data_IF_775546517717
#
_entry.id   IF_775546517717
#
_cell.length_a   1.000
_cell.length_b   1.000
_cell.length_c   1.000
_cell.angle_alpha   90.00
_cell.angle_beta   90.00
_cell.angle_gamma   90.00
#
_symmetry.space_group_name_H-M   'P 1'
#
loop_
_entity.id
_entity.type
_entity.pdbx_description
1 polymer ?
#
# COMPACT_ATOMS: atom_id res chain seq x y z
N UNK A 1 -19.97 -16.97 12.54
CA UNK A 1 -21.42 -16.29 12.51
C UNK A 1 -20.91 -16.62 10.89
N UNK A 2 -22.03 -16.83 10.12
CA UNK A 2 -21.72 -17.46 8.81
C UNK A 2 -21.96 -15.67 7.97
N UNK A 3 -21.12 -15.05 7.33
CA UNK A 3 -21.12 -14.28 6.51
C UNK A 3 -22.03 -14.77 5.41
N UNK A 4 -23.36 -14.28 4.85
CA UNK A 4 -24.15 -15.14 3.53
C UNK A 4 -23.52 -13.62 2.50
N UNK A 5 -23.51 -14.43 1.50
CA UNK A 5 -23.02 -13.29 0.39
C UNK A 5 -24.23 -12.73 0.39
N UNK A 6 -23.77 -11.36 -0.54
CA UNK A 6 -25.46 -10.31 -0.13
C UNK A 6 -25.82 -10.72 -1.52
N UNK A 7 -26.90 -10.90 -1.76
CA UNK A 7 -27.62 -11.12 -3.25
C UNK A 7 -27.73 -10.30 -4.01
N UNK A 8 -27.25 -10.43 -5.27
CA UNK A 8 -27.46 -9.71 -6.60
C UNK A 8 -28.20 -8.31 -6.54
N UNK A 9 -29.61 -8.37 -6.23
CA UNK A 9 -30.40 -7.67 -5.89
C UNK A 9 -29.99 -6.54 -4.97
N UNK A 10 -29.44 -6.85 -3.64
CA UNK A 10 -28.94 -5.86 -2.63
C UNK A 10 -27.72 -5.15 -3.28
N UNK A 11 -26.91 -5.90 -4.34
CA UNK A 11 -25.84 -4.76 -4.85
C UNK A 11 -26.82 -3.99 -5.96
N UNK A 12 -27.24 -4.39 -6.94
CA UNK A 12 -28.11 -3.46 -7.13
C UNK A 12 -29.02 -2.64 -6.41
N UNK A 13 -29.68 -2.94 -5.75
CA UNK A 13 -30.31 -1.74 -4.87
C UNK A 13 -29.28 -0.60 -4.17
N UNK A 14 -27.74 -1.45 -3.78
CA UNK A 14 -26.79 -0.40 -3.47
C UNK A 14 -26.13 0.53 -4.19
N UNK A 15 -26.20 -0.05 -5.90
CA UNK A 15 -25.49 0.52 -6.70
C UNK A 15 -26.31 1.80 -7.31
N UNK A 16 -27.54 1.54 -7.18
CA UNK A 16 -28.67 3.19 -7.54
C UNK A 16 -28.35 4.14 -5.82
N UNK A 17 -28.01 3.52 -5.01
CA UNK A 17 -27.58 4.43 -4.00
C UNK A 17 -26.12 5.74 -4.19
N UNK A 18 -25.12 4.58 -4.50
CA UNK A 18 -23.82 4.85 -4.92
C UNK A 18 -23.65 5.49 -6.28
N UNK A 19 -24.19 6.63 -6.54
CA UNK A 19 -23.82 6.53 -7.95
C UNK A 19 -22.93 8.02 -8.36
N UNK A 20 -21.87 7.60 -7.09
CA UNK A 20 -20.74 8.17 -6.97
C UNK A 20 -21.11 10.31 -7.36
N UNK A 21 -20.17 10.80 -7.70
CA UNK A 21 -20.36 12.51 -7.43
C UNK A 21 -20.67 12.60 -9.06
N UNK A 22 -21.84 12.76 -9.73
CA UNK A 22 -22.21 13.46 -10.58
C UNK A 22 -22.18 14.62 -11.23
N UNK A 23 -22.00 15.91 -10.37
CA UNK A 23 -21.42 17.35 -10.40
C UNK A 23 -20.10 17.57 -10.28
N UNK A 24 -19.75 18.68 -11.16
CA UNK A 24 -18.26 19.03 -10.80
C UNK A 24 -17.84 19.14 -9.58
N UNK A 25 -18.44 19.72 -8.65
CA UNK A 25 -17.96 20.53 -7.42
C UNK A 25 -17.93 18.94 -6.61
N UNK A 26 -19.14 17.76 -6.86
CA UNK A 26 -18.72 16.64 -6.32
C UNK A 26 -17.54 15.87 -6.76
N UNK A 27 -17.04 15.90 -8.20
CA UNK A 27 -15.62 15.61 -8.46
C UNK A 27 -14.67 16.16 -7.97
N UNK A 28 -15.01 17.83 -7.74
CA UNK A 28 -13.89 18.32 -7.47
C UNK A 28 -13.83 18.14 -5.69
N UNK A 29 -14.48 17.74 -5.16
CA UNK A 29 -14.68 17.52 -3.42
C UNK A 29 -13.85 15.65 -3.25
N UNK A 30 -14.32 15.28 -4.59
CA UNK A 30 -14.11 13.27 -4.52
C UNK A 30 -12.27 13.30 -4.95
N UNK A 31 -11.82 13.99 -5.77
CA UNK A 31 -10.61 14.35 -5.95
C UNK A 31 -9.77 14.63 -4.85
N UNK A 32 -10.09 15.57 -3.83
CA UNK A 32 -9.50 15.94 -2.78
C UNK A 32 -9.26 14.93 -1.68
N UNK A 33 -10.39 13.98 -1.53
CA UNK A 33 -9.71 13.35 -0.96
C UNK A 33 -8.71 12.21 -0.75
N UNK A 34 -8.75 12.10 -1.63
CA UNK A 34 -7.01 11.47 -2.27
C UNK A 34 -5.98 11.72 -1.53
N UNK A 35 -6.12 13.45 -2.48
CA UNK A 35 -4.96 14.22 -1.84
C UNK A 35 -4.96 14.56 -0.57
N UNK A 36 -6.04 14.85 0.52
CA UNK A 36 -6.14 15.21 1.50
C UNK A 36 -5.45 14.23 2.52
N UNK A 37 -5.70 12.76 2.03
CA UNK A 37 -5.43 11.62 3.29
C UNK A 37 -3.62 11.31 2.53
N UNK A 38 -3.56 11.05 1.37
CA UNK A 38 -2.40 10.60 0.99
C UNK A 38 -2.42 9.03 0.60
N UNK A 39 -3.26 7.96 1.61
CA UNK A 39 -3.40 6.86 1.58
C UNK A 39 -3.66 6.29 0.06
N UNK A 40 -4.63 6.78 -0.54
CA UNK A 40 -5.35 6.55 -2.19
C UNK A 40 -4.69 7.24 -3.09
N UNK A 41 -3.69 8.14 -2.74
CA UNK A 41 -3.47 8.96 -3.66
C UNK A 41 -2.79 8.11 -5.42
N UNK A 42 -2.89 8.49 -5.88
CA UNK A 42 -2.34 7.78 -7.41
C UNK A 42 -0.95 7.90 -7.85
N UNK A 43 -0.83 9.46 -7.53
CA UNK A 43 1.13 9.52 -7.53
C UNK A 43 1.41 9.60 -5.98
N UNK A 44 2.59 8.91 -6.18
CA UNK A 44 3.08 9.21 -4.43
C UNK A 44 3.12 10.33 -3.68
N UNK A 45 2.61 10.45 -2.76
CA UNK A 45 1.85 11.92 -2.29
C UNK A 45 3.58 12.35 -1.52
N UNK A 46 4.00 13.43 -1.96
CA UNK A 46 5.27 14.28 -1.39
C UNK A 46 5.71 12.97 -0.26
N UNK A 47 6.54 12.27 -0.95
CA UNK A 47 7.12 11.28 0.43
C UNK A 47 7.89 12.28 1.56
N UNK A 48 8.12 12.22 2.63
CA UNK A 48 8.94 12.88 3.57
C UNK A 48 10.74 12.30 3.15
N UNK A 49 11.33 13.08 3.22
CA UNK A 49 12.95 12.72 3.31
C UNK A 49 12.79 10.88 4.07
N UNK A 50 12.39 10.28 5.01
CA UNK A 50 12.08 9.09 5.67
C UNK A 50 11.68 7.91 4.85
N UNK A 51 10.34 8.64 4.40
CA UNK A 51 9.45 7.82 3.65
C UNK A 51 10.39 7.27 2.27
N UNK A 52 11.18 8.79 1.39
CA UNK A 52 11.79 8.25 0.10
C UNK A 52 12.73 6.65 0.24
N UNK A 53 14.02 7.39 1.61
CA UNK A 53 14.75 6.44 1.38
C UNK A 53 14.19 4.87 1.84
N UNK A 54 13.10 4.45 2.28
CA UNK A 54 12.49 3.41 2.74
C UNK A 54 12.00 2.73 1.54
N UNK A 55 11.42 3.59 0.82
CA UNK A 55 11.01 3.26 -0.71
C UNK A 55 11.65 3.16 -1.64
N UNK A 56 12.66 3.28 -1.57
CA UNK A 56 13.92 3.28 -2.95
C UNK A 56 14.73 2.08 -2.47
N UNK A 57 14.99 1.96 -1.16
CA UNK A 57 15.59 0.81 -1.06
C UNK A 57 14.71 -0.87 -1.22
N UNK A 58 13.32 -0.27 -0.40
CA UNK A 58 12.26 -1.55 -0.78
C UNK A 58 11.97 -2.13 -2.45
N UNK A 59 12.06 -0.71 -3.40
CA UNK A 59 11.68 -0.92 -4.90
C UNK A 59 13.63 -1.72 -5.21
N UNK A 60 14.58 -1.29 -4.82
CA UNK A 60 15.64 -2.02 -5.13
C UNK A 60 15.97 -3.34 -4.80
N UNK A 61 15.54 -3.83 -3.57
CA UNK A 61 15.59 -4.98 -2.83
C UNK A 61 14.44 -5.95 -3.66
N UNK A 62 13.19 -5.23 -4.21
CA UNK A 62 12.53 -5.88 -5.18
C UNK A 62 12.91 -6.69 -6.46
N UNK A 63 13.66 -5.35 -7.15
CA UNK A 63 14.05 -5.44 -8.24
C UNK A 63 15.35 -6.33 -8.18
N UNK A 64 16.09 -6.36 -7.44
CA UNK A 64 17.51 -7.63 -7.19
C UNK A 64 16.68 -8.76 -6.94
N UNK A 65 15.49 -8.90 -6.06
CA UNK A 65 15.25 -10.53 -6.05
C UNK A 65 14.45 -10.94 -7.28
N UNK A 66 13.56 -10.10 -7.54
CA UNK A 66 12.76 -10.39 -9.18
C UNK A 66 13.31 -10.74 -10.45
N UNK A 67 14.21 -9.40 -10.49
CA UNK A 67 15.33 -9.21 -11.68
C UNK A 67 13.89 -9.49 -12.66
N UNK A 68 13.25 -8.15 -12.92
CA UNK A 68 12.12 -7.91 -13.67
C UNK A 68 12.68 -7.56 -15.36
N UNK A 69 12.05 -8.17 -16.37
CA UNK A 69 12.31 -8.38 -17.42
C UNK A 69 11.15 -7.42 -18.40
N UNK A 70 10.33 -7.70 -18.42
CA UNK A 70 9.37 -6.60 -18.88
C UNK A 70 8.64 -5.51 -17.49
N UNK A 71 8.26 -3.88 -18.80
CA UNK A 71 7.62 -3.19 -18.05
C UNK A 71 6.49 -3.75 -17.60
N UNK A 72 5.68 -4.89 -17.64
CA UNK A 72 4.59 -4.97 -16.30
C UNK A 72 5.17 -5.26 -15.18
N UNK A 73 6.26 -6.11 -15.01
CA UNK A 73 6.65 -6.41 -13.58
C UNK A 73 7.40 -5.43 -13.05
N UNK A 74 7.98 -4.23 -13.64
CA UNK A 74 8.10 -3.26 -13.02
C UNK A 74 7.46 -2.70 -12.95
N UNK A 75 5.88 -2.44 -13.29
CA UNK A 75 4.82 -1.84 -12.94
C UNK A 75 4.11 -2.68 -11.27
N UNK A 76 4.25 -3.83 -11.63
CA UNK A 76 4.17 -4.61 -10.31
C UNK A 76 5.08 -4.54 -8.96
N UNK A 77 6.04 -4.32 -9.21
CA UNK A 77 6.78 -3.99 -8.54
C UNK A 77 6.43 -2.68 -7.86
N UNK A 78 6.58 -1.49 -8.56
CA UNK A 78 5.92 -0.45 -8.17
C UNK A 78 4.82 -0.62 -7.37
N UNK A 79 3.90 -0.98 -7.94
CA UNK A 79 2.46 -1.42 -6.81
C UNK A 79 2.41 -2.24 -5.41
N UNK A 80 3.06 -2.89 -5.82
CA UNK A 80 3.93 -3.60 -4.37
C UNK A 80 4.57 -2.68 -3.34
N UNK A 81 5.43 -2.09 -3.90
CA UNK A 81 6.17 -0.93 -3.20
C UNK A 81 5.36 -0.16 -2.50
N UNK A 82 4.26 0.23 -3.50
CA UNK A 82 3.32 1.78 -3.10
C UNK A 82 2.27 0.75 -2.02
N UNK A 83 1.84 -0.15 -2.15
CA UNK A 83 1.10 -1.06 -1.30
C UNK A 83 1.77 -1.17 0.36
N UNK A 84 2.96 -1.60 0.42
CA UNK A 84 3.95 -1.64 1.91
C UNK A 84 3.35 -0.03 2.28
N UNK A 85 4.14 1.04 1.79
CA UNK A 85 4.39 1.99 1.96
C UNK A 85 2.82 2.49 2.55
N UNK A 86 1.98 2.48 1.86
CA UNK A 86 0.56 2.50 2.34
C UNK A 86 0.55 1.77 3.47
N UNK A 87 0.81 0.75 3.80
CA UNK A 87 0.96 -0.11 5.17
C UNK A 87 1.07 0.64 6.05
N UNK A 88 2.31 0.83 5.97
CA UNK A 88 3.51 1.33 7.04
C UNK A 88 2.78 3.12 7.42
N UNK A 89 2.32 3.51 6.41
CA UNK A 89 1.60 4.76 6.94
C UNK A 89 0.36 4.50 7.73
N UNK A 90 -0.73 3.49 7.46
CA UNK A 90 -1.86 3.48 8.05
C UNK A 90 -1.56 2.77 9.54
N UNK A 91 -0.50 1.98 9.79
CA UNK A 91 -0.04 1.62 10.63
C UNK A 91 0.24 2.90 11.67
N UNK A 92 1.23 3.62 11.15
CA UNK A 92 1.99 4.62 12.10
C UNK A 92 0.21 5.79 12.42
N UNK A 93 -0.81 5.84 11.66
CA UNK A 93 -2.27 6.18 11.72
C UNK A 93 -3.16 6.18 12.71
N UNK A 94 -2.52 4.55 12.96
CA UNK A 94 -3.30 3.79 13.61
C UNK A 94 -2.61 3.50 15.55
N UNK A 95 -1.26 3.60 15.34
CA UNK A 95 -0.80 3.93 16.61
C UNK A 95 -1.34 5.45 16.63
N UNK A 96 -0.99 6.16 16.33
CA UNK A 96 -1.85 7.69 16.63
C UNK A 96 -2.55 8.37 17.36
N UNK A 97 -3.46 6.90 16.21
CA UNK A 97 -4.75 7.48 17.05
C UNK A 97 -5.34 6.24 18.26
N UNK A 98 -4.29 5.39 18.80
CA UNK A 98 -4.41 4.41 19.60
C UNK A 98 -3.88 5.16 20.99
N UNK A 99 -2.88 5.91 20.40
CA UNK A 99 -2.08 6.93 21.70
C UNK A 99 -3.26 7.98 22.05
N UNK A 100 -3.75 8.45 21.01
CA UNK A 100 -4.55 9.70 21.58
C UNK A 100 -6.04 9.12 22.88
N UNK A 101 -6.56 7.98 21.84
CA UNK A 101 -7.35 6.89 23.31
C UNK A 101 -7.17 7.04 24.66
N UNK A 102 -5.54 6.81 24.35
CA UNK A 102 -4.43 6.21 25.80
C UNK A 102 -4.69 7.37 26.68
N UNK A 103 -4.09 8.17 26.11
CA UNK A 103 -4.25 9.52 27.03
C UNK A 103 -5.18 10.42 26.90
N UNK A 104 -6.11 10.52 26.52
CA UNK A 104 -8.06 10.72 27.13
C UNK A 104 -8.32 9.69 28.08
N UNK A 105 -8.01 8.65 27.93
CA UNK A 105 -8.16 7.89 29.10
C UNK A 105 -7.41 8.21 30.73
N UNK A 106 -6.13 8.33 30.26
CA UNK A 106 -5.54 9.15 31.35
C UNK A 106 -5.23 10.04 31.98
N UNK A 107 -5.67 11.03 31.21
CA UNK A 107 -6.21 12.28 31.57
C UNK A 107 -7.66 11.94 32.54
N UNK A 108 -8.77 11.73 32.07
CA UNK A 108 -9.65 11.54 33.22
C UNK A 108 -9.45 10.73 34.42
N UNK A 109 -8.71 9.73 34.27
CA UNK A 109 -8.35 9.22 35.53
C UNK A 109 -7.09 9.87 36.57
N UNK A 110 -6.45 11.28 36.00
CA UNK A 110 -5.48 11.95 36.82
C UNK A 110 -6.74 12.74 37.56
N UNK A 111 -7.65 12.11 38.53
CA UNK A 111 -8.69 13.21 39.38
C UNK A 111 -7.65 13.84 40.42
N UNK A 112 -6.83 12.66 40.83
CA UNK A 112 -6.02 13.23 42.11
C UNK A 112 -4.70 13.09 42.12
N UNK A 113 -4.14 12.91 40.54
CA UNK A 113 -2.43 12.99 40.06
C UNK A 113 -1.95 14.44 40.44
N UNK A 114 -0.73 14.82 40.65
CA UNK A 114 -0.31 16.24 41.01
C UNK A 114 -0.27 16.58 38.93
N UNK A 115 -0.22 18.55 39.66
CA UNK A 115 -0.56 19.41 38.25
C UNK A 115 0.26 19.30 37.49
N UNK A 116 1.63 19.06 38.02
CA UNK A 116 2.51 18.77 36.58
C UNK A 116 2.19 17.67 35.70
N UNK A 117 1.83 16.58 36.45
CA UNK A 117 1.38 15.29 35.77
C UNK A 117 0.05 15.46 34.68
N UNK A 118 -0.91 16.08 34.73
CA UNK A 118 -1.89 16.80 33.89
C UNK A 118 -1.26 17.34 33.31
N UNK A 119 -0.54 18.30 32.89
CA UNK A 119 0.29 19.30 32.52
C UNK A 119 0.77 18.22 31.14
N UNK A 120 1.80 17.19 31.89
CA UNK A 120 2.59 16.28 30.91
C UNK A 120 1.41 14.94 29.82
N UNK A 121 0.41 14.90 30.62
CA UNK A 121 -0.60 14.00 29.62
C UNK A 121 -1.53 15.14 28.18
N UNK A 122 -1.58 16.30 29.06
CA UNK A 122 -2.24 17.24 28.39
C UNK A 122 -1.25 17.72 26.87
N UNK A 123 0.75 18.03 27.37
CA UNK A 123 0.93 18.41 26.05
C UNK A 123 1.08 17.17 24.90
N UNK A 124 1.16 16.08 25.90
CA UNK A 124 1.54 14.60 25.04
C UNK A 124 -0.07 14.76 24.17
N UNK A 125 -1.41 14.41 24.57
CA UNK A 125 -2.45 14.85 24.33
C UNK A 125 -2.64 15.69 22.58
N UNK A 126 -1.93 16.92 22.90
CA UNK A 126 -1.49 17.61 22.43
C UNK A 126 -0.96 17.38 20.61
N UNK A 127 0.11 16.87 21.11
CA UNK A 127 1.67 16.32 19.82
C UNK A 127 1.44 14.93 19.19
N UNK A 128 0.09 13.92 20.12
CA UNK A 128 -0.49 12.78 19.60
C UNK A 128 -1.65 13.31 18.66
N UNK A 129 -2.74 14.34 18.98
CA UNK A 129 -3.78 15.14 17.75
C UNK A 129 -3.18 15.48 16.87
N UNK A 130 -2.05 16.02 17.05
CA UNK A 130 -1.62 16.49 15.76
C UNK A 130 -1.05 16.04 14.60
N UNK A 131 -0.20 14.62 15.16
CA UNK A 131 0.04 13.30 14.72
C UNK A 131 -1.09 12.91 13.73
N UNK A 132 -2.20 12.83 14.63
CA UNK A 132 -3.63 12.21 14.28
C UNK A 132 -3.77 13.19 13.51
N UNK A 133 -3.93 14.03 13.26
CA UNK A 133 -4.74 15.22 12.79
C UNK A 133 -4.67 15.36 11.02
N UNK A 134 -3.24 15.09 10.71
CA UNK A 134 -3.43 14.80 9.39
C UNK A 134 -4.09 13.95 8.62
N UNK A 135 -4.87 12.98 9.50
CA UNK A 135 -6.18 12.35 8.54
C UNK A 135 -7.19 12.04 8.74
N UNK A 136 -7.57 12.99 9.80
CA UNK A 136 -9.21 12.23 10.31
C UNK A 136 -9.71 11.33 9.95
N UNK A 137 -9.20 10.05 10.29
CA UNK A 137 -10.19 8.64 9.50
C UNK A 137 -10.73 8.47 10.70
N UNK A 138 -11.97 7.71 10.62
CA UNK A 138 -12.43 6.87 11.74
C UNK A 138 -11.55 5.50 11.90
N UNK A 139 -11.95 4.77 13.06
CA UNK A 139 -11.24 3.18 12.90
C UNK A 139 -11.81 2.23 11.93
N UNK A 140 -13.36 2.63 11.39
CA UNK A 140 -13.63 1.80 10.57
C UNK A 140 -13.09 2.04 9.31
N UNK A 141 -12.77 3.53 8.65
CA UNK A 141 -12.33 3.64 7.50
C UNK A 141 -10.54 3.25 7.49
N UNK A 142 -10.09 3.01 8.66
CA UNK A 142 -8.24 2.09 9.02
C UNK A 142 -8.98 1.15 8.20
N UNK A 143 -9.93 0.17 8.97
CA UNK A 143 -9.60 -1.00 8.77
C UNK A 143 -10.50 -1.57 7.41
N UNK A 144 -11.29 -0.42 6.77
CA UNK A 144 -11.20 -0.53 5.05
C UNK A 144 -10.52 -0.39 4.25
N UNK A 145 -9.43 0.65 4.43
CA UNK A 145 -7.90 0.61 3.84
C UNK A 145 -7.29 -0.19 3.82
N UNK A 146 -7.19 -0.67 5.18
CA UNK A 146 -5.93 -1.78 5.41
C UNK A 146 -6.65 -2.60 4.56
N UNK A 147 -7.60 -3.53 4.82
CA UNK A 147 -7.92 -4.75 3.66
C UNK A 147 -8.10 -4.53 2.32
N UNK A 148 -8.46 -3.35 1.96
CA UNK A 148 -8.44 -3.06 0.81
C UNK A 148 -6.82 -2.99 0.29
N UNK A 149 -5.51 -2.06 0.63
CA UNK A 149 -4.69 -2.34 0.57
C UNK A 149 -3.70 -3.81 0.30
N UNK A 150 -4.46 -4.26 1.68
CA UNK A 150 -3.94 -6.01 1.65
C UNK A 150 -4.43 -6.71 0.10
N UNK A 151 -5.26 -6.31 -0.34
CA UNK A 151 -6.00 -7.38 -1.41
C UNK A 151 -5.20 -7.05 -2.50
N UNK A 152 -5.50 -5.44 -2.54
CA UNK A 152 -4.25 -5.17 -4.00
C UNK A 152 -2.72 -5.78 -3.90
N UNK A 153 -2.45 -5.62 -2.47
CA UNK A 153 -1.02 -5.89 -2.67
C UNK A 153 -1.02 -7.37 -2.55
N UNK A 154 -2.04 -8.24 -1.82
CA UNK A 154 -1.45 -9.80 -2.48
C UNK A 154 -2.05 -10.15 -3.87
N UNK A 155 -2.60 -9.53 -4.41
CA UNK A 155 -2.93 -9.73 -6.00
C UNK A 155 -1.76 -9.47 -6.96
N UNK A 156 -0.79 -8.53 -7.28
CA UNK A 156 0.06 -7.76 -7.20
C UNK A 156 1.33 -8.85 -7.06
N UNK A 157 1.68 -9.42 -5.83
CA UNK A 157 2.73 -10.18 -5.60
C UNK A 157 2.07 -11.77 -6.45
N UNK A 158 1.10 -11.64 -6.05
CA UNK A 158 0.78 -13.23 -6.68
C UNK A 158 1.07 -13.02 -8.33
N UNK A 159 0.59 -11.72 -8.81
CA UNK A 159 0.54 -12.40 -9.99
C UNK A 159 2.03 -12.00 -10.67
N UNK A 160 2.94 -11.28 -10.53
CA UNK A 160 4.42 -11.00 -10.01
C UNK A 160 5.07 -12.74 -10.11
N UNK A 161 4.42 -13.08 -8.83
CA UNK A 161 4.95 -14.98 -8.69
C UNK A 161 4.45 -15.97 -9.67
N UNK A 162 3.53 -15.38 -10.28
CA UNK A 162 3.06 -16.13 -11.59
C UNK A 162 3.72 -16.20 -12.70
N UNK A 163 3.80 -14.88 -13.02
CA UNK A 163 4.88 -14.14 -14.09
C UNK A 163 6.20 -15.35 -13.98
N UNK A 164 6.79 -15.24 -12.52
CA UNK A 164 8.39 -15.26 -12.48
C UNK A 164 8.23 -17.10 -12.68
N UNK A 165 7.34 -17.69 -12.22
CA UNK A 165 6.94 -18.96 -12.37
C UNK A 165 7.07 -19.70 -14.07
N UNK A 166 6.59 -18.87 -14.63
CA UNK A 166 6.23 -19.44 -15.94
C UNK A 166 7.54 -19.10 -16.68
N UNK A 167 8.08 -17.85 -16.59
CA UNK A 167 9.37 -17.79 -17.30
C UNK A 167 10.57 -18.62 -16.70
N UNK A 168 10.43 -19.21 -15.19
CA UNK A 168 11.42 -20.40 -14.92
C UNK A 168 11.11 -21.63 -15.68
N UNK A 169 9.80 -22.03 -15.80
CA UNK A 169 9.29 -23.25 -15.78
C UNK A 169 9.84 -23.35 -17.45
N UNK A 170 9.51 -21.88 -18.36
CA UNK A 170 10.11 -21.74 -19.89
C UNK A 170 11.58 -21.92 -19.37
N UNK A 171 12.04 -21.55 -19.11
CA UNK A 171 13.92 -21.32 -19.20
C UNK A 171 14.40 -22.97 -18.60
N UNK A 172 13.79 -23.71 -18.19
CA UNK A 172 13.98 -25.34 -17.73
C UNK A 172 13.72 -25.69 -19.00
N UNK A 173 12.50 -25.46 -19.05
CA UNK A 173 12.17 -26.19 -20.98
C UNK A 173 13.05 -26.07 -21.75
N UNK A 174 13.63 -24.75 -22.27
CA UNK A 174 14.60 -24.33 -23.02
C UNK A 174 15.72 -24.74 -22.83
N UNK A 175 16.05 -25.25 -21.43
CA UNK A 175 17.32 -25.96 -20.69
C UNK A 175 17.45 -27.52 -21.37
N UNK A 176 16.17 -28.27 -20.82
CA UNK A 176 16.38 -29.16 -21.57
C UNK A 176 16.30 -29.78 -22.45
N UNK A 177 15.81 -28.91 -23.39
CA UNK A 177 15.95 -29.48 -25.09
C UNK A 177 17.14 -28.83 -25.34
N UNK A 178 17.82 -28.58 -25.16
CA UNK A 178 19.52 -28.64 -25.20
C UNK A 178 19.73 -27.15 -26.12
N UNK A 179 18.76 -26.04 -26.45
CA UNK A 179 18.48 -24.87 -27.65
C UNK A 179 19.60 -24.02 -26.94
N UNK A 180 20.08 -24.10 -25.59
CA UNK A 180 20.79 -23.25 -25.45
C UNK A 180 22.28 -23.27 -26.39
N UNK A 181 22.72 -23.92 -26.68
CA UNK A 181 24.06 -24.51 -27.40
C UNK A 181 23.65 -23.68 -29.11
N UNK A 182 22.13 -24.34 -29.82
CA UNK A 182 22.12 -24.51 -31.00
C UNK A 182 21.88 -22.77 -31.70
N UNK A 183 21.36 -21.92 -30.46
CA UNK A 183 20.96 -20.81 -30.73
C UNK A 183 22.37 -19.99 -30.99
N UNK A 184 23.21 -20.39 -30.59
CA UNK A 184 24.40 -20.16 -30.59
C UNK A 184 25.27 -20.01 -32.03
N UNK A 185 24.85 -21.11 -32.64
CA UNK A 185 25.58 -21.69 -33.66
C UNK A 185 24.94 -21.32 -34.68
N UNK A 186 23.66 -20.76 -34.73
CA UNK A 186 22.45 -20.41 -35.81
C UNK A 186 22.33 -18.97 -35.90
N UNK A 187 22.94 -18.11 -35.07
CA UNK A 187 22.84 -16.47 -35.38
C UNK A 187 23.87 -16.03 -35.30
N UNK A 188 25.10 -16.30 -35.92
CA UNK A 188 26.27 -16.22 -36.34
C UNK A 188 27.25 -15.16 -35.59
N UNK A 189 27.04 -14.87 -34.59
CA UNK A 189 27.96 -14.27 -33.84
C UNK A 189 29.30 -14.06 -33.87
N UNK A 190 30.48 -13.87 -35.35
CA UNK A 190 31.93 -14.02 -34.84
C UNK A 190 32.02 -13.05 -33.93
N UNK A 191 32.55 -13.98 -32.80
CA UNK A 191 33.19 -13.36 -31.69
C UNK A 191 35.02 -13.14 -32.34
N UNK A 192 35.09 -12.87 -33.32
CA UNK A 192 36.70 -11.88 -33.57
C UNK A 192 37.02 -11.51 -31.88
N UNK A 193 37.96 -12.29 -31.17
CA UNK A 193 38.93 -11.65 -30.99
C UNK A 193 39.98 -12.11 -30.06
N UNK A 194 41.20 -12.53 -30.42
CA UNK A 194 42.21 -12.50 -29.85
C UNK A 194 42.63 -14.37 -29.55
#
# INVERSE_FOLDING_TARGET
>A
MNIMPSSPEQNRRNARKSTGPRSDRGKAIARHNGVKHGLLATKPPLLCNDDREWFDEMVAGLIEKYQPRDPIEYLLIETISMGWLRLRRLWGIEAAVGDVAILKIKQKLSGKSSELEKRRITKQLAEAETSAAGLSLSGEQLARYERLISLQLNDAIEKLEEIKRKERELAASMGLLGIGQFMSDRLGYDVENS
#
